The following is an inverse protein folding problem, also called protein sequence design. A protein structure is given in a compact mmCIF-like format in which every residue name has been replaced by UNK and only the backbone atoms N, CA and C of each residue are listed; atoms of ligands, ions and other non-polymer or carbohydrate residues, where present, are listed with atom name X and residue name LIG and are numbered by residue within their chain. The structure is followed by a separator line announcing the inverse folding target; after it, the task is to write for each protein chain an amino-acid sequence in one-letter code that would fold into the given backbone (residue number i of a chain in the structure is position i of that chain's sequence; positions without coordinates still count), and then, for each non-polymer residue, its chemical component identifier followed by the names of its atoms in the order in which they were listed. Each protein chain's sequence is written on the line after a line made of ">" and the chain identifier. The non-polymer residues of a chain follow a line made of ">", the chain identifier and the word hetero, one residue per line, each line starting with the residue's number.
data_IF_651228297124
#
_entry.id   IF_651228297124
#
_cell.length_a   1.000
_cell.length_b   1.000
_cell.length_c   1.000
_cell.angle_alpha   90.00
_cell.angle_beta   90.00
_cell.angle_gamma   90.00
#
_symmetry.space_group_name_H-M   'P 1'
#
loop_
_entity.id
_entity.type
_entity.pdbx_description
1 polymer ?
#
# COMPACT_ATOMS: atom_id res chain seq x y z
N UNK A 1 7.72 -11.35 12.77
CA UNK A 1 6.84 -10.27 11.60
C UNK A 1 7.58 -11.04 10.17
N UNK A 2 6.60 -11.90 9.96
CA UNK A 2 7.49 -11.95 8.07
C UNK A 2 7.63 -11.10 7.46
N UNK A 3 8.92 -10.76 6.60
CA UNK A 3 9.21 -9.47 5.71
C UNK A 3 8.61 -10.24 4.82
N UNK A 4 7.16 -9.91 4.16
CA UNK A 4 6.45 -10.44 2.82
C UNK A 4 6.96 -9.66 1.42
N UNK A 5 7.66 -10.09 0.79
CA UNK A 5 7.50 -9.31 -0.66
C UNK A 5 7.00 -9.40 -1.66
N UNK A 6 6.01 -8.46 -2.30
CA UNK A 6 4.97 -8.49 -3.15
C UNK A 6 5.14 -7.91 -4.50
N UNK A 7 4.74 -8.55 -5.54
CA UNK A 7 5.44 -8.19 -7.24
C UNK A 7 4.07 -7.07 -7.08
N UNK A 8 4.81 -5.88 -7.31
CA UNK A 8 3.83 -4.98 -7.81
C UNK A 8 4.43 -4.33 -9.28
N UNK A 9 3.16 -3.43 -9.80
CA UNK A 9 3.69 -2.74 -10.99
C UNK A 9 5.27 -1.67 -10.72
N UNK A 10 5.07 -0.65 -11.50
CA UNK A 10 5.72 0.69 -10.85
C UNK A 10 5.01 2.08 -11.25
N UNK A 11 3.50 1.57 -11.46
CA UNK A 11 2.24 2.11 -11.06
C UNK A 11 2.40 2.35 -9.36
N UNK A 12 1.85 0.89 -8.92
CA UNK A 12 1.39 1.00 -7.61
C UNK A 12 2.68 1.23 -6.71
N UNK A 13 3.55 1.19 -7.37
CA UNK A 13 4.66 1.43 -6.60
C UNK A 13 5.35 2.88 -6.34
N UNK A 14 4.86 3.58 -6.91
CA UNK A 14 4.74 5.27 -7.07
C UNK A 14 3.79 5.30 -5.79
N UNK A 15 1.98 4.83 -5.97
CA UNK A 15 1.32 5.16 -5.59
C UNK A 15 1.31 4.82 -3.68
N UNK A 16 2.12 3.15 -3.81
CA UNK A 16 2.38 3.20 -2.17
C UNK A 16 2.98 3.89 -1.45
N UNK A 17 4.29 4.96 -2.41
CA UNK A 17 5.42 5.69 -1.30
C UNK A 17 4.51 6.91 -1.56
N UNK A 18 3.86 7.70 -2.16
CA UNK A 18 2.74 8.22 -1.88
C UNK A 18 2.23 7.65 -0.55
N UNK A 19 1.11 7.23 -0.98
CA UNK A 19 0.53 6.57 0.53
C UNK A 19 1.03 6.26 2.01
N UNK A 20 2.45 6.43 1.92
CA UNK A 20 3.43 5.78 3.06
C UNK A 20 3.60 7.33 3.42
N UNK A 21 4.24 8.46 2.37
CA UNK A 21 4.29 9.62 2.92
C UNK A 21 3.11 10.22 3.52
N UNK A 22 1.81 10.03 3.25
CA UNK A 22 0.72 10.27 3.88
C UNK A 22 0.55 10.16 5.11
N UNK A 23 0.83 8.57 5.25
CA UNK A 23 0.67 8.16 6.40
C UNK A 23 1.58 8.48 7.24
N UNK A 24 2.83 8.72 7.31
CA UNK A 24 3.86 9.25 8.01
C UNK A 24 3.58 10.20 8.26
N UNK A 25 2.96 11.74 7.49
CA UNK A 25 2.34 13.00 8.08
C UNK A 25 1.97 12.91 9.12
N UNK A 26 2.47 13.18 10.04
CA UNK A 26 1.73 13.70 11.15
C UNK A 26 0.63 15.00 11.65
N UNK A 27 0.84 16.03 10.37
CA UNK A 27 0.43 17.09 10.41
C UNK A 27 -1.18 17.07 9.54
N UNK A 28 -1.21 15.92 9.24
CA UNK A 28 -2.40 15.41 8.18
C UNK A 28 -3.24 15.15 9.47
N UNK A 29 -4.15 15.03 9.07
CA UNK A 29 -5.94 14.48 9.89
C UNK A 29 -5.66 12.90 10.03
N UNK A 30 -6.28 12.10 11.11
CA UNK A 30 -6.16 10.91 11.69
C UNK A 30 -6.73 10.48 10.17
N UNK A 31 -8.39 11.18 10.08
CA UNK A 31 -9.27 10.24 9.28
C UNK A 31 -8.50 10.41 7.64
N UNK A 32 -7.66 11.48 7.29
CA UNK A 32 -6.84 11.11 5.95
C UNK A 32 -5.95 9.87 6.14
N UNK A 33 -4.95 9.77 7.21
CA UNK A 33 -3.58 8.65 7.71
C UNK A 33 -4.43 7.63 7.38
N UNK A 34 -5.73 6.97 8.03
CA UNK A 34 -6.38 6.27 8.25
C UNK A 34 -6.44 5.57 6.81
N UNK A 35 -7.53 6.81 5.87
CA UNK A 35 -8.18 6.27 4.28
C UNK A 35 -6.89 6.21 3.46
N UNK A 36 -5.81 6.64 3.76
CA UNK A 36 -4.49 5.93 2.71
C UNK A 36 -3.97 4.94 3.33
N UNK A 37 -3.91 4.57 4.67
CA UNK A 37 -3.40 2.98 5.15
C UNK A 37 -4.49 2.48 4.55
N UNK A 38 -5.62 2.64 4.62
CA UNK A 38 -6.97 1.65 3.66
C UNK A 38 -6.62 1.22 2.70
N UNK A 39 -6.62 2.51 1.61
CA UNK A 39 -5.74 2.16 0.29
C UNK A 39 -4.38 1.21 -0.06
N UNK A 40 -3.17 1.55 1.12
CA UNK A 40 -1.88 0.88 0.87
C UNK A 40 -2.67 -0.46 1.02
N UNK A 41 -3.26 -0.92 2.12
CA UNK A 41 -3.55 -2.58 2.42
C UNK A 41 -4.39 -3.01 1.63
N UNK A 42 -5.12 -2.30 0.48
CA UNK A 42 -6.15 -2.42 -0.90
C UNK A 42 -5.07 -3.24 -1.53
N UNK A 43 -4.04 -2.04 -1.94
CA UNK A 43 -3.23 -1.86 -3.10
C UNK A 43 -1.99 -3.39 -2.85
N UNK A 44 -1.98 -3.76 -1.38
CA UNK A 44 -1.12 -5.13 -0.88
C UNK A 44 -1.38 -6.49 -1.40
N UNK A 45 -2.97 -6.33 -0.72
CA UNK A 45 -4.29 -7.23 -0.67
C UNK A 45 -4.44 -7.84 -2.20
N UNK A 46 -4.46 -6.86 -3.40
CA UNK A 46 -4.64 -6.79 -4.78
C UNK A 46 -3.27 -7.94 -5.36
N UNK A 47 -2.13 -7.21 -4.85
CA UNK A 47 -1.15 -7.59 -5.54
C UNK A 47 -0.87 -8.68 -5.21
N UNK A 48 -1.17 -8.94 -3.79
CA UNK A 48 -0.83 -10.59 -3.25
C UNK A 48 -1.79 -11.62 -4.06
N UNK A 49 -2.83 -11.21 -4.38
CA UNK A 49 -3.79 -11.70 -5.01
C UNK A 49 -3.30 -12.47 -6.17
N UNK A 50 -3.07 -11.40 -7.19
CA UNK A 50 -2.57 -11.26 -8.20
C UNK A 50 -1.31 -11.83 -8.59
N UNK A 51 -0.14 -11.82 -7.80
CA UNK A 51 0.81 -13.14 -7.73
C UNK A 51 0.46 -14.21 -7.94
N UNK A 52 -0.99 -14.83 -6.15
CA UNK A 52 -1.45 -16.11 -6.45
C UNK A 52 -2.05 -16.34 -7.39
N UNK A 53 -2.92 -15.84 -8.55
CA UNK A 53 -3.11 -16.41 -9.97
C UNK A 53 -2.78 -16.31 -11.15
N UNK A 54 -0.78 -15.73 -10.56
CA UNK A 54 -0.25 -16.49 -11.86
C UNK A 54 0.75 -17.53 -11.74
N UNK A 55 0.78 -18.01 -10.67
CA UNK A 55 1.03 -19.20 -10.22
C UNK A 55 0.23 -20.57 -10.96
#
# INVERSE_FOLDING_TARGET
>A
MERMTVKVTQGELQELKKLVSIIKNVRLPLSQRRIAKSQYESIIKHAKHCDRLTM
#
